data_IF_806749782579
#
_entry.id   IF_806749782579
#
_cell.length_a   1.000
_cell.length_b   1.000
_cell.length_c   1.000
_cell.angle_alpha   90.00
_cell.angle_beta   90.00
_cell.angle_gamma   90.00
#
_symmetry.space_group_name_H-M   'P 1'
#
loop_
_entity.id
_entity.type
_entity.pdbx_description
1 polymer ?
#
# COMPACT_ATOMS: atom_id res chain seq x y z
N UNK A 1 -8.67 -14.86 -30.31
CA UNK A 1 -8.09 -15.31 -29.52
C UNK A 1 -6.85 -14.81 -29.13
N UNK A 2 -6.95 -14.60 -27.43
CA UNK A 2 -6.11 -13.32 -27.13
C UNK A 2 -4.75 -14.72 -26.88
N UNK A 3 -3.04 -13.89 -27.75
CA UNK A 3 -1.87 -14.81 -27.41
C UNK A 3 -1.49 -15.59 -26.17
N UNK A 4 -1.30 -16.41 -25.87
CA UNK A 4 -1.27 -17.40 -24.99
C UNK A 4 -0.31 -16.75 -23.08
N UNK A 5 0.55 -15.92 -23.95
CA UNK A 5 1.55 -14.84 -23.34
C UNK A 5 0.57 -13.92 -22.62
N UNK A 6 -0.48 -13.30 -23.08
CA UNK A 6 -1.56 -12.29 -22.55
C UNK A 6 -2.25 -13.13 -20.91
N UNK A 7 -2.35 -14.60 -21.10
CA UNK A 7 -3.14 -15.58 -20.77
C UNK A 7 -2.27 -16.32 -19.41
N UNK A 8 -0.63 -16.38 -19.27
CA UNK A 8 -0.07 -16.71 -18.08
C UNK A 8 1.50 -15.59 -19.01
N UNK A 9 1.28 -14.79 -18.44
CA UNK A 9 3.08 -14.02 -18.01
C UNK A 9 3.40 -14.40 -17.68
N UNK A 10 2.98 -14.57 -15.67
CA UNK A 10 3.62 -14.80 -14.51
C UNK A 10 4.32 -16.13 -14.96
N UNK A 11 5.53 -16.25 -14.24
CA UNK A 11 6.41 -18.02 -14.20
C UNK A 11 6.27 -18.29 -12.89
N UNK A 12 5.09 -17.87 -12.08
CA UNK A 12 4.60 -18.27 -10.65
C UNK A 12 3.73 -18.10 -10.16
N UNK A 13 2.43 -17.44 -10.66
CA UNK A 13 1.27 -16.90 -10.39
C UNK A 13 0.29 -17.08 -11.01
N UNK A 14 -1.17 -17.76 -10.95
CA UNK A 14 -2.07 -17.79 -11.26
C UNK A 14 -2.55 -16.30 -11.57
N UNK A 15 -3.61 -16.01 -12.94
CA UNK A 15 -4.26 -14.84 -13.05
C UNK A 15 -5.21 -14.18 -11.92
N UNK A 16 -5.96 -15.53 -11.51
CA UNK A 16 -6.87 -16.09 -10.54
C UNK A 16 -6.29 -15.33 -9.25
N UNK A 17 -4.94 -15.51 -8.43
CA UNK A 17 -4.15 -14.94 -7.76
C UNK A 17 -3.88 -13.64 -7.70
N UNK A 18 -3.43 -13.43 -8.69
CA UNK A 18 -3.06 -11.58 -9.22
C UNK A 18 -4.76 -11.05 -8.54
N UNK A 19 -5.43 -11.45 -9.23
CA UNK A 19 -6.64 -10.72 -9.56
C UNK A 19 -7.42 -10.42 -7.74
N UNK A 20 -7.38 -11.60 -7.76
CA UNK A 20 -7.53 -11.45 -5.78
C UNK A 20 -6.98 -10.93 -4.70
N UNK A 21 -5.52 -10.85 -5.33
CA UNK A 21 -4.55 -9.83 -4.01
C UNK A 21 -5.13 -8.41 -4.45
N UNK A 22 -4.89 -7.83 -5.90
CA UNK A 22 -5.19 -6.45 -6.31
C UNK A 22 -6.49 -5.86 -5.93
N UNK A 23 -7.68 -6.57 -5.58
CA UNK A 23 -8.77 -6.28 -5.31
C UNK A 23 -8.83 -6.20 -3.78
N UNK A 24 -8.01 -7.57 -3.34
CA UNK A 24 -8.31 -7.23 -1.51
C UNK A 24 -7.31 -6.15 -1.29
N UNK A 25 -6.10 -5.63 -1.84
CA UNK A 25 -5.45 -3.53 -2.23
C UNK A 25 -6.74 -3.40 -2.01
N UNK A 26 -6.93 -3.09 -3.28
CA UNK A 26 -8.21 -1.81 -3.13
C UNK A 26 -9.51 -2.00 -2.14
N UNK A 27 -9.90 -2.79 -1.69
CA UNK A 27 -10.74 -3.27 -0.52
C UNK A 27 -10.22 -2.67 0.90
N UNK A 28 -9.05 -3.20 1.43
CA UNK A 28 -8.30 -2.87 2.57
C UNK A 28 -7.87 -1.31 2.09
N UNK A 29 -7.26 -0.83 1.22
CA UNK A 29 -6.95 -0.04 1.00
C UNK A 29 -8.21 1.29 0.89
N UNK A 30 -9.12 1.07 0.72
CA UNK A 30 -10.54 1.50 0.91
C UNK A 30 -11.05 1.73 1.81
N UNK A 31 -11.21 0.42 2.77
CA UNK A 31 -11.31 0.02 3.97
C UNK A 31 -11.09 1.69 4.74
N UNK A 32 -9.91 2.00 4.92
CA UNK A 32 -9.16 2.95 5.78
C UNK A 32 -9.83 4.46 4.52
N UNK A 33 -9.02 4.20 3.50
CA UNK A 33 -9.72 5.87 2.61
C UNK A 33 -11.26 5.94 3.19
N UNK A 34 -12.13 5.38 3.17
CA UNK A 34 -13.39 5.13 3.46
C UNK A 34 -13.66 6.29 4.84
N UNK A 35 -12.84 5.91 6.20
CA UNK A 35 -13.10 6.19 7.42
C UNK A 35 -12.52 7.74 6.95
N UNK A 36 -11.82 7.76 6.06
CA UNK A 36 -10.65 9.22 5.80
C UNK A 36 -11.67 10.43 5.95
N UNK A 37 -12.25 9.70 4.26
CA UNK A 37 -13.40 11.08 3.46
C UNK A 37 -14.32 10.63 3.95
N UNK A 38 -14.68 9.97 4.63
CA UNK A 38 -16.49 9.86 5.79
C UNK A 38 -16.60 11.06 6.73
N UNK A 39 -14.81 11.51 7.17
CA UNK A 39 -14.78 12.28 8.55
C UNK A 39 -13.98 13.56 7.94
N UNK A 40 -14.42 13.67 6.65
CA UNK A 40 -13.77 14.90 5.60
C UNK A 40 -12.51 15.29 6.27
N UNK A 41 -11.55 13.93 6.32
CA UNK A 41 -10.01 14.39 6.16
C UNK A 41 -9.45 14.06 4.96
N UNK A 42 -8.32 14.87 4.82
CA UNK A 42 -7.96 15.59 3.52
C UNK A 42 -7.11 13.65 3.03
N UNK A 43 -7.05 13.79 2.10
CA UNK A 43 -6.71 12.05 1.42
C UNK A 43 -7.57 11.08 1.93
N UNK A 44 -8.50 10.64 0.95
CA UNK A 44 -9.59 10.32 1.03
C UNK A 44 -10.05 9.00 0.21
N UNK A 45 -10.97 8.45 0.56
CA UNK A 45 -11.18 6.48 -0.80
C UNK A 45 -9.95 6.34 -2.00
N UNK A 46 -10.59 7.60 -2.76
CA UNK A 46 -9.49 7.41 -4.26
C UNK A 46 -8.37 7.19 -3.71
N UNK A 47 -7.20 8.12 -2.88
CA UNK A 47 -6.41 7.89 -2.17
C UNK A 47 -5.38 6.87 -2.23
N UNK A 48 -6.24 6.39 -1.00
CA UNK A 48 -5.88 5.20 -0.26
C UNK A 48 -6.03 3.82 -1.06
N UNK A 49 -7.15 3.78 -1.86
CA UNK A 49 -7.39 2.98 -2.72
C UNK A 49 -5.93 2.80 -4.28
N UNK A 50 -5.96 3.78 -4.53
CA UNK A 50 -4.56 4.05 -5.45
C UNK A 50 -3.35 3.74 -4.96
N UNK A 51 -2.94 3.92 -3.81
CA UNK A 51 -1.55 4.12 -2.91
C UNK A 51 -1.60 2.21 -2.83
N UNK A 52 -2.55 1.49 -2.25
CA UNK A 52 -2.74 -0.01 -2.21
C UNK A 52 -2.46 -0.54 -3.26
N UNK A 53 -3.14 -0.23 -4.24
CA UNK A 53 -3.23 -0.96 -5.48
C UNK A 53 -1.79 -0.66 -6.09
N UNK A 54 -1.46 0.61 -6.14
CA UNK A 54 0.26 0.83 -7.18
C UNK A 54 1.03 -0.38 -5.89
N UNK A 55 1.36 -0.07 -4.71
CA UNK A 55 2.31 -0.96 -4.20
C UNK A 55 1.63 -2.30 -4.07
N UNK A 56 0.90 -2.93 -4.12
CA UNK A 56 0.68 -4.13 -4.75
C UNK A 56 1.05 -4.63 -6.28
N UNK A 57 0.76 -3.91 -7.13
CA UNK A 57 1.30 -4.04 -8.48
C UNK A 57 2.83 -4.31 -8.44
N UNK A 58 3.51 -2.92 -7.81
CA UNK A 58 4.88 -2.98 -7.74
C UNK A 58 5.27 -4.72 -6.96
N UNK A 59 5.35 -5.29 -5.83
CA UNK A 59 4.95 -6.34 -5.43
C UNK A 59 5.24 -7.55 -6.20
N UNK A 60 3.78 -7.57 -7.43
CA UNK A 60 3.76 -8.48 -8.15
C UNK A 60 5.03 -8.35 -8.94
N UNK A 61 5.14 -6.99 -9.77
CA UNK A 61 6.06 -7.06 -10.79
C UNK A 61 7.83 -7.39 -10.05
N UNK A 62 7.84 -7.20 -8.79
CA UNK A 62 9.20 -7.91 -7.61
C UNK A 62 8.67 -9.04 -8.31
N UNK A 63 7.81 -10.00 -7.48
CA UNK A 63 7.72 -11.31 -7.52
C UNK A 63 8.45 -11.76 -9.11
N UNK A 64 7.78 -10.87 -9.95
CA UNK A 64 7.77 -11.72 -10.85
C UNK A 64 9.31 -11.61 -11.77
N UNK A 65 10.36 -10.64 -11.25
CA UNK A 65 11.45 -10.48 -11.79
C UNK A 65 12.25 -11.17 -10.85
N UNK A 66 11.64 -11.94 -9.65
CA UNK A 66 12.62 -13.00 -9.00
C UNK A 66 12.75 -14.37 -9.70
N UNK A 67 11.29 -14.32 -10.41
CA UNK A 67 11.02 -15.90 -10.69
C UNK A 67 11.64 -15.82 -12.28
N UNK A 68 12.37 -15.04 -12.80
CA UNK A 68 13.08 -15.27 -13.88
C UNK A 68 14.12 -15.69 -13.98
N UNK A 69 14.38 -16.71 -14.44
CA UNK A 69 15.89 -17.71 -14.45
C UNK A 69 16.90 -16.50 -14.74
N UNK A 70 18.07 -16.89 -13.70
CA UNK A 70 19.29 -16.12 -14.11
C UNK A 70 20.01 -16.34 -14.84
N UNK A 71 20.40 -15.29 -15.99
CA UNK A 71 21.64 -15.43 -17.01
C UNK A 71 22.57 -16.61 -16.31
N UNK A 72 22.94 -17.94 -17.32
CA UNK A 72 23.83 -18.39 -16.90
C UNK A 72 24.99 -18.06 -17.32
N UNK A 73 26.10 -17.07 -16.90
CA UNK A 73 27.45 -17.05 -17.51
C UNK A 73 27.85 -16.15 -16.63
N UNK A 74 29.19 -16.30 -15.95
CA UNK A 74 30.54 -15.67 -15.45
C UNK A 74 30.66 -14.40 -15.98
N UNK A 75 31.01 -13.35 -14.78
CA UNK A 75 31.30 -12.24 -14.92
C UNK A 75 30.51 -11.08 -15.61
N UNK A 76 29.56 -10.38 -14.58
CA UNK A 76 29.14 -8.90 -14.24
C UNK A 76 27.68 -9.36 -13.73
N UNK A 77 27.23 -10.16 -12.46
CA UNK A 77 26.59 -10.24 -11.86
C UNK A 77 25.08 -9.52 -11.65
N UNK A 78 23.75 -8.84 -12.81
CA UNK A 78 22.98 -7.93 -12.30
C UNK A 78 22.29 -8.92 -11.10
N UNK A 79 22.46 -8.70 -9.74
CA UNK A 79 22.05 -9.25 -8.95
C UNK A 79 20.30 -8.50 -8.92
N UNK A 80 19.32 -9.10 -9.15
CA UNK A 80 18.37 -8.77 -8.90
C UNK A 80 17.59 -8.83 -7.08
N UNK A 81 18.00 -7.44 -6.93
CA UNK A 81 17.15 -7.19 -5.46
C UNK A 81 15.77 -6.84 -5.61
N UNK A 82 14.95 -7.56 -5.49
CA UNK A 82 13.19 -7.00 -5.64
C UNK A 82 13.50 -6.10 -4.00
N UNK A 83 13.63 -6.33 -3.14
CA UNK A 83 13.90 -5.92 -1.79
C UNK A 83 13.53 -3.72 -2.45
N UNK A 84 15.00 -3.84 -3.08
CA UNK A 84 15.18 -2.14 -3.55
C UNK A 84 13.91 -1.45 -4.36
N UNK A 85 12.80 -2.69 -4.85
CA UNK A 85 11.52 -2.22 -5.49
C UNK A 85 11.00 -2.05 -4.37
N UNK A 86 10.68 -2.79 -3.16
CA UNK A 86 9.87 -2.65 -1.85
C UNK A 86 9.97 -1.38 -1.19
N UNK A 87 11.86 -1.40 -1.11
CA UNK A 87 12.25 -0.04 -0.18
C UNK A 87 12.00 1.12 -1.51
N UNK A 88 11.55 1.25 -2.59
CA UNK A 88 11.46 2.89 -3.81
C UNK A 88 10.16 2.40 -3.34
N UNK A 89 9.06 1.66 -3.23
CA UNK A 89 7.71 1.88 -3.02
C UNK A 89 7.44 2.69 -1.54
N UNK A 90 8.06 2.17 -0.80
CA UNK A 90 8.13 2.33 0.50
C UNK A 90 8.48 3.85 0.42
N UNK A 91 9.11 4.54 -0.40
CA UNK A 91 10.20 5.95 -0.03
C UNK A 91 9.11 6.82 -0.85
N UNK A 92 8.25 5.90 -1.88
CA UNK A 92 7.21 6.70 -3.10
C UNK A 92 6.32 7.22 -2.40
N UNK A 93 6.18 6.14 -1.06
CA UNK A 93 4.43 6.47 -0.51
C UNK A 93 5.05 7.61 0.89
N UNK A 94 6.19 7.40 1.20
CA UNK A 94 7.13 8.02 2.30
C UNK A 94 6.67 9.69 1.71
N UNK A 95 6.72 9.87 0.34
CA UNK A 95 6.58 10.88 -0.45
C UNK A 95 5.54 12.14 -0.71
N UNK A 96 4.94 10.64 -0.74
CA UNK A 96 2.94 11.27 -0.90
C UNK A 96 2.39 11.30 0.40
N UNK A 97 3.32 10.89 1.30
CA UNK A 97 2.23 11.19 2.81
C UNK A 97 2.97 12.39 2.74
N UNK A 98 4.20 12.71 2.86
CA UNK A 98 5.33 14.24 3.47
C UNK A 98 4.31 15.12 2.47
N UNK A 99 3.74 15.27 1.13
CA UNK A 99 3.21 15.98 0.56
C UNK A 99 1.63 16.41 1.14
N UNK A 100 1.08 15.64 1.83
CA UNK A 100 -0.19 16.18 2.54
C UNK A 100 0.01 16.55 4.36
N UNK A 101 1.47 16.40 4.65
CA UNK A 101 1.57 17.43 5.58
C UNK A 101 1.87 19.04 5.62
N UNK A 102 1.28 19.90 6.43
CA UNK A 102 1.77 21.18 5.71
C UNK A 102 1.87 21.83 7.66
N UNK A 103 2.58 22.99 7.34
CA UNK A 103 3.12 23.86 8.59
C UNK A 103 2.55 24.94 8.67
N UNK A 104 1.99 25.41 9.64
CA UNK A 104 1.03 26.82 9.06
C UNK A 104 0.94 27.37 10.65
N UNK A 105 1.79 28.68 10.54
CA UNK A 105 1.51 29.43 12.09
C UNK A 105 2.40 28.83 13.09
N UNK A 106 3.18 27.92 12.98
CA UNK A 106 3.62 27.31 14.21
C UNK A 106 2.76 25.48 14.30
N UNK A 107 1.53 25.78 14.06
CA UNK A 107 0.87 24.06 13.50
C UNK A 107 1.06 23.16 12.74
N UNK A 108 1.21 21.54 12.91
CA UNK A 108 1.84 21.03 11.77
C UNK A 108 0.54 20.63 11.73
N UNK A 109 -0.11 20.02 10.27
CA UNK A 109 -1.74 19.87 9.88
C UNK A 109 -0.88 18.34 9.35
N UNK A 110 -2.24 17.53 9.21
CA UNK A 110 -1.75 16.50 8.14
C UNK A 110 -0.83 15.34 8.68
N UNK A 111 -0.17 15.35 9.91
CA UNK A 111 0.60 14.01 10.25
C UNK A 111 -0.48 12.71 9.94
N UNK A 112 -1.71 12.39 10.54
CA UNK A 112 -2.42 11.22 10.83
C UNK A 112 -3.05 10.91 9.20
N UNK A 113 -2.84 11.63 8.52
CA UNK A 113 -3.17 11.46 6.95
C UNK A 113 -2.10 10.88 6.24
N UNK A 114 -0.51 11.49 6.46
CA UNK A 114 0.44 10.97 5.94
C UNK A 114 0.74 9.60 6.79
N UNK A 115 -0.03 8.94 8.11
CA UNK A 115 1.02 8.16 8.63
C UNK A 115 -0.65 7.10 8.14
N UNK A 116 -1.66 6.98 7.51
CA UNK A 116 -2.91 6.37 7.01
C UNK A 116 -2.16 6.41 5.69
N UNK A 117 -1.84 6.95 5.00
CA UNK A 117 -1.07 7.16 3.68
C UNK A 117 0.14 6.27 3.18
N UNK A 118 1.07 6.30 4.15
CA UNK A 118 1.70 5.02 4.48
C UNK A 118 1.72 3.67 4.51
N UNK A 119 0.72 3.49 5.57
CA UNK A 119 0.64 2.24 6.14
C UNK A 119 -0.63 1.62 4.93
N UNK A 120 -1.24 2.73 4.28
CA UNK A 120 -2.08 2.03 3.16
C UNK A 120 -0.87 1.07 1.76
N UNK A 121 0.43 2.19 1.64
CA UNK A 121 0.98 1.23 1.05
C UNK A 121 1.70 0.36 1.60
N UNK A 122 1.92 0.02 3.08
CA UNK A 122 2.26 -1.59 3.37
C UNK A 122 1.33 -2.66 3.43
N UNK A 123 0.20 -2.01 3.36
CA UNK A 123 -1.66 -3.03 3.32
C UNK A 123 -1.24 -3.82 1.51
N UNK A 124 -0.78 -2.67 1.22
CA UNK A 124 -0.68 -3.05 -0.53
C UNK A 124 0.66 -4.17 -1.17
N UNK A 125 1.87 -3.76 -0.18
CA UNK A 125 3.13 -4.69 -0.53
C UNK A 125 2.41 -6.15 0.11
N UNK A 126 1.51 -5.89 1.59
CA UNK A 126 1.09 -7.13 2.19
C UNK A 126 0.28 -8.39 1.15
N UNK A 127 -0.48 -7.27 0.30
CA UNK A 127 -1.55 -7.42 -0.46
C UNK A 127 -1.04 -8.71 -1.82
N UNK A 128 0.17 -8.06 -2.19
CA UNK A 128 0.59 -8.25 -3.10
C UNK A 128 1.83 -9.42 -3.13
N UNK A 129 2.29 -9.74 -1.88
CA UNK A 129 3.24 -10.67 -1.74
C UNK A 129 2.30 -12.01 -0.84
N UNK A 130 0.88 -11.70 -0.80
CA UNK A 130 -0.41 -13.06 -0.91
C UNK A 130 -0.56 -12.74 0.42
N UNK A 131 0.15 -12.00 1.59
CA UNK A 131 -0.25 -12.23 3.15
C UNK A 131 -1.38 -11.44 3.29
N UNK A 132 -2.69 -11.90 2.76
CA UNK A 132 -4.05 -11.35 2.64
C UNK A 132 -4.49 -11.18 4.28
N UNK A 133 -3.72 -12.00 5.61
CA UNK A 133 -3.87 -12.00 6.50
C UNK A 133 -3.85 -10.70 7.18
N UNK A 134 -1.94 -10.56 7.04
CA UNK A 134 -1.46 -8.90 7.67
C UNK A 134 -1.87 -8.38 7.44
N UNK A 135 -2.42 -8.29 6.26
CA UNK A 135 -3.10 -6.83 5.61
C UNK A 135 -4.15 -6.68 6.13
N UNK A 136 -4.78 -7.97 6.00
CA UNK A 136 -6.26 -7.66 7.18
C UNK A 136 -6.23 -7.08 8.41
N UNK A 137 -5.11 -7.58 9.20
CA UNK A 137 -4.72 -7.59 10.53
C UNK A 137 -4.36 -5.64 10.54
N UNK A 138 -3.64 -5.23 9.51
CA UNK A 138 -3.42 -3.42 9.76
C UNK A 138 -4.24 -3.15 9.40
N UNK A 139 -5.50 -3.34 8.87
CA UNK A 139 -6.92 -2.86 8.98
C UNK A 139 -7.54 -2.36 9.52
N UNK A 140 -7.74 -3.37 10.48
CA UNK A 140 -8.34 -3.56 11.98
C UNK A 140 -7.50 -2.61 12.63
N UNK A 141 -6.39 -2.91 13.07
CA UNK A 141 -5.40 -1.88 13.65
C UNK A 141 -5.44 -0.95 13.52
N UNK A 142 -5.04 -0.63 12.31
CA UNK A 142 -5.69 1.15 11.61
C UNK A 142 -6.81 1.73 12.02
N UNK A 143 -8.07 0.78 11.90
CA UNK A 143 -9.10 1.79 11.64
C UNK A 143 -9.78 1.63 13.92
N UNK A 144 -8.71 0.76 14.80
CA UNK A 144 -8.83 0.70 16.04
C UNK A 144 -8.12 2.07 16.56
N UNK A 145 -6.96 2.50 15.81
CA UNK A 145 -6.21 3.70 16.06
C UNK A 145 -7.06 4.88 16.04
N UNK A 146 -7.51 5.03 14.35
CA UNK A 146 -7.98 5.95 14.11
C UNK A 146 -9.75 6.20 15.11
N UNK A 147 -10.57 5.29 15.48
CA UNK A 147 -11.18 4.95 16.34
C UNK A 147 -11.00 5.76 17.78
N UNK A 148 -9.91 5.33 18.17
CA UNK A 148 -9.71 5.14 20.10
C UNK A 148 -9.35 7.04 20.16
N UNK A 149 -8.56 7.47 19.00
CA UNK A 149 -8.27 8.83 18.87
C UNK A 149 -9.13 9.60 18.91
N UNK A 150 -10.81 9.04 17.69
CA UNK A 150 -11.91 10.33 17.84
C UNK A 150 -12.60 10.07 19.14
N UNK A 151 -12.51 8.74 19.95
CA UNK A 151 -13.42 8.43 20.55
C UNK A 151 -12.64 9.80 22.06
N UNK A 152 -11.22 9.79 22.08
CA UNK A 152 -10.52 10.72 23.03
C UNK A 152 -10.71 11.65 22.86
N UNK A 153 -10.55 12.54 21.79
CA UNK A 153 -10.70 13.67 21.11
C UNK A 153 -12.47 14.26 21.91
N UNK A 154 -13.83 13.33 21.79
CA UNK A 154 -15.21 13.70 22.01
C UNK A 154 -14.85 13.70 23.61
N UNK A 155 -14.07 12.80 24.12
CA UNK A 155 -14.23 12.59 25.95
C UNK A 155 -13.81 14.26 26.57
N UNK A 156 -12.72 14.03 25.99
CA UNK A 156 -11.86 15.01 26.55
C UNK A 156 -11.31 16.63 26.52
N UNK A 157 -12.15 17.15 25.46
CA UNK A 157 -12.42 18.36 24.88
C UNK A 157 -11.56 19.09 24.43
N UNK A 158 -10.29 18.27 23.25
CA UNK A 158 -8.98 18.82 22.88
C UNK A 158 -9.57 19.37 21.85
N UNK A 159 -9.25 20.69 21.44
CA UNK A 159 -8.67 21.15 20.80
C UNK A 159 -7.25 21.40 19.96
N UNK A 160 -6.72 21.39 19.06
CA UNK A 160 -5.61 21.22 18.34
C UNK A 160 -5.18 22.84 18.28
#
# INVERSE_FOLDING_TARGET
MMPEDFLMPYSGLTLQSVLIRMTAALVMGGVIGFEREAHERPAGLRTHMLISLAACLFTLIALELISMPEPVGDEGRLRIDPLRLIEAVTAGVAFLAAGSIITSGGKIKGLTTGASMWLAGAIGLASGSGNLALGGIAVVLALIVLAVLRWMKHLLGWED
#
